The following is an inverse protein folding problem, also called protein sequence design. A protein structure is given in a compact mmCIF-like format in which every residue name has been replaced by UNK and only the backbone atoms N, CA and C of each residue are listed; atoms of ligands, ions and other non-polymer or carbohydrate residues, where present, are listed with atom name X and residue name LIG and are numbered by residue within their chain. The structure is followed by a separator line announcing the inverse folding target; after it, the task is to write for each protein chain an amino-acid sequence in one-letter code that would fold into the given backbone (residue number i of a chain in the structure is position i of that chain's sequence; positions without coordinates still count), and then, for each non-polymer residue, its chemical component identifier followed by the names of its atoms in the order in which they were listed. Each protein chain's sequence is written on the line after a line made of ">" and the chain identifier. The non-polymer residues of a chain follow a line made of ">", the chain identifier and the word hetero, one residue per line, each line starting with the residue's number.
data_IF_774600691754
#
_entry.id   IF_774600691754
#
_cell.length_a   1.000
_cell.length_b   1.000
_cell.length_c   1.000
_cell.angle_alpha   90.00
_cell.angle_beta   90.00
_cell.angle_gamma   90.00
#
_symmetry.space_group_name_H-M   'P 1'
#
loop_
_entity.id
_entity.type
_entity.pdbx_description
1 polymer ?
#
# COMPACT_ATOMS: atom_id res chain seq x y z
N UNK A 1 33.72 3.77 13.72
CA UNK A 1 33.72 4.92 12.78
C UNK A 1 33.04 4.94 11.26
N UNK A 2 32.00 4.01 10.87
CA UNK A 2 31.47 3.77 9.94
C UNK A 2 29.84 4.51 9.81
N UNK A 3 29.42 4.79 10.82
CA UNK A 3 28.28 5.20 10.86
C UNK A 3 27.67 6.43 10.92
N UNK A 4 28.34 7.59 10.33
CA UNK A 4 28.23 9.01 10.06
C UNK A 4 28.46 9.62 8.69
N UNK A 5 28.43 8.00 7.81
CA UNK A 5 28.35 8.88 6.11
C UNK A 5 27.01 8.84 5.74
N UNK A 6 26.44 7.55 6.56
CA UNK A 6 24.71 7.46 5.94
C UNK A 6 23.65 8.14 6.70
N UNK A 7 24.10 8.93 7.18
CA UNK A 7 23.60 9.83 8.39
C UNK A 7 23.73 11.53 7.86
N UNK A 8 24.83 11.67 7.54
CA UNK A 8 25.55 12.88 7.03
C UNK A 8 25.36 13.65 5.35
N UNK A 9 24.63 12.83 4.88
CA UNK A 9 24.61 12.81 3.51
C UNK A 9 22.63 13.10 3.46
N UNK A 10 22.25 13.16 3.91
CA UNK A 10 20.27 13.15 4.21
C UNK A 10 19.88 14.42 4.84
N UNK A 11 21.15 15.27 4.96
CA UNK A 11 20.55 16.61 6.03
C UNK A 11 20.42 17.68 5.08
N UNK A 12 20.20 17.61 4.26
CA UNK A 12 20.18 18.91 3.12
C UNK A 12 18.75 18.96 2.72
N UNK A 13 17.98 17.87 2.50
CA UNK A 13 15.80 17.74 2.51
C UNK A 13 15.57 17.80 3.36
N UNK A 14 15.17 18.84 4.22
CA UNK A 14 14.63 18.29 5.82
C UNK A 14 13.81 20.11 5.48
N UNK A 15 13.79 20.72 4.59
CA UNK A 15 12.71 21.90 4.62
C UNK A 15 11.96 22.25 3.90
N UNK A 16 10.40 22.58 3.91
CA UNK A 16 9.57 23.03 3.16
C UNK A 16 8.58 22.02 2.46
N UNK A 17 8.31 20.93 3.41
CA UNK A 17 6.71 20.43 3.48
C UNK A 17 5.87 21.60 3.57
N UNK A 18 4.78 21.76 2.83
CA UNK A 18 3.03 22.45 2.59
C UNK A 18 2.17 21.07 3.36
N UNK A 19 3.61 20.38 4.39
CA UNK A 19 2.61 19.20 4.61
C UNK A 19 2.51 19.80 6.13
N UNK A 20 1.01 19.39 6.51
CA UNK A 20 1.28 19.30 8.06
C UNK A 20 2.29 19.18 8.56
N UNK A 21 2.57 19.89 9.62
CA UNK A 21 3.77 18.86 10.34
C UNK A 21 3.25 18.00 11.34
N UNK A 22 3.83 16.50 11.08
CA UNK A 22 2.94 15.25 10.84
C UNK A 22 2.66 15.22 12.88
N UNK A 23 1.47 15.51 12.99
CA UNK A 23 1.29 14.98 14.57
C UNK A 23 1.96 13.89 14.73
N UNK A 24 2.60 14.01 16.06
CA UNK A 24 3.14 12.18 16.59
C UNK A 24 2.01 11.07 16.34
N UNK A 25 2.35 9.86 15.83
CA UNK A 25 1.73 8.86 15.68
C UNK A 25 1.29 8.76 17.06
N UNK A 26 -0.08 8.32 17.73
CA UNK A 26 -0.81 8.65 18.60
C UNK A 26 -0.14 7.88 19.78
N UNK A 27 -0.28 8.19 20.86
CA UNK A 27 0.11 7.52 22.20
C UNK A 27 -0.25 5.97 22.00
N UNK A 28 -1.08 5.59 21.47
CA UNK A 28 -1.70 3.89 21.49
C UNK A 28 -0.92 3.63 20.46
N UNK A 29 -0.24 4.19 19.78
CA UNK A 29 0.09 3.47 18.21
C UNK A 29 1.71 2.59 18.72
N UNK A 30 1.89 4.33 19.65
CA UNK A 30 3.34 4.22 19.79
C UNK A 30 3.67 2.78 20.83
N UNK A 31 2.80 2.85 22.33
CA UNK A 31 2.72 2.23 23.06
C UNK A 31 2.40 0.64 22.09
N UNK A 32 1.60 0.24 21.56
CA UNK A 32 1.48 -0.97 20.63
C UNK A 32 2.77 -1.43 20.00
N UNK A 33 3.40 -0.70 19.04
CA UNK A 33 4.62 -0.99 18.63
C UNK A 33 5.73 -1.62 19.43
N UNK A 34 5.80 -0.17 20.34
CA UNK A 34 7.03 -0.73 21.02
C UNK A 34 6.88 -1.61 21.69
N UNK A 35 5.79 -2.01 22.51
CA UNK A 35 5.86 -3.34 22.87
C UNK A 35 5.80 -4.89 22.09
N UNK A 36 5.48 -4.75 20.90
CA UNK A 36 5.05 -5.56 20.03
C UNK A 36 6.91 -5.57 19.57
N UNK A 37 7.70 -4.64 19.20
CA UNK A 37 9.17 -4.90 18.78
C UNK A 37 10.13 -5.48 20.47
N UNK A 38 9.62 -4.89 21.45
CA UNK A 38 10.45 -5.02 22.65
C UNK A 38 10.60 -7.07 22.56
N UNK A 39 8.90 -7.98 22.29
CA UNK A 39 8.79 -8.87 22.17
C UNK A 39 8.96 -9.60 21.30
N UNK A 40 9.05 -9.07 20.01
CA UNK A 40 9.42 -10.02 19.11
C UNK A 40 10.90 -10.02 18.99
N UNK A 41 12.01 -8.35 19.20
CA UNK A 41 13.48 -8.83 19.27
C UNK A 41 13.71 -10.06 20.70
N UNK A 42 13.05 -9.79 21.55
CA UNK A 42 13.55 -11.02 22.87
C UNK A 42 13.73 -12.02 22.27
N UNK A 43 12.13 -12.51 21.73
CA UNK A 43 12.21 -13.95 20.83
C UNK A 43 13.22 -14.20 19.95
N UNK A 44 13.63 -13.59 18.96
CA UNK A 44 14.45 -13.58 18.37
C UNK A 44 16.23 -13.71 18.78
N UNK A 45 16.54 -12.72 20.03
CA UNK A 45 17.43 -12.79 20.62
C UNK A 45 18.09 -14.16 21.44
N UNK A 46 16.78 -14.56 21.47
CA UNK A 46 16.79 -15.90 21.97
C UNK A 46 16.89 -17.59 21.62
N UNK A 47 17.09 -17.12 20.02
CA UNK A 47 17.05 -18.16 18.83
C UNK A 47 18.70 -18.79 19.18
N UNK A 48 18.49 -19.83 19.14
CA UNK A 48 19.81 -20.35 18.60
C UNK A 48 19.88 -20.61 17.41
N UNK A 49 20.68 -20.66 16.39
CA UNK A 49 21.00 -20.72 14.68
C UNK A 49 21.16 -21.94 14.72
N UNK A 50 22.56 -22.76 15.52
CA UNK A 50 22.63 -23.88 15.64
C UNK A 50 21.57 -25.12 15.91
N UNK A 51 20.33 -24.87 16.35
CA UNK A 51 19.11 -25.63 16.64
C UNK A 51 18.12 -25.99 15.89
N UNK A 52 18.14 -24.11 15.10
CA UNK A 52 16.77 -24.15 13.75
C UNK A 52 16.90 -24.52 12.56
N UNK A 53 15.91 -25.13 12.32
CA UNK A 53 15.42 -25.66 11.04
C UNK A 53 16.37 -24.35 9.87
N UNK A 54 15.98 -24.86 8.68
CA UNK A 54 16.33 -23.50 7.80
C UNK A 54 15.24 -22.67 7.36
N UNK A 55 13.74 -23.69 7.11
CA UNK A 55 12.66 -23.31 7.48
C UNK A 55 12.42 -22.12 8.79
N UNK A 56 12.95 -22.10 9.66
CA UNK A 56 12.51 -21.48 10.99
C UNK A 56 13.73 -20.20 10.56
N UNK A 57 14.83 -20.34 10.53
CA UNK A 57 15.65 -19.29 10.21
C UNK A 57 14.93 -18.45 8.97
N UNK A 58 14.49 -18.87 7.95
CA UNK A 58 13.95 -18.11 6.54
C UNK A 58 12.43 -17.20 7.86
N UNK A 59 11.81 -17.58 7.97
CA UNK A 59 10.49 -17.04 8.97
C UNK A 59 10.86 -16.10 9.69
N UNK A 60 11.89 -16.14 10.41
CA UNK A 60 12.52 -14.90 11.37
C UNK A 60 13.15 -14.51 10.94
N UNK A 61 13.80 -14.51 9.15
CA UNK A 61 14.18 -13.47 8.20
C UNK A 61 13.38 -12.78 7.80
N UNK A 62 12.42 -13.35 6.86
CA UNK A 62 11.34 -12.22 6.78
C UNK A 62 10.51 -11.67 8.14
N UNK A 63 10.41 -12.17 8.94
CA UNK A 63 9.62 -11.31 9.78
C UNK A 63 10.51 -10.16 10.44
N UNK A 64 11.85 -10.45 10.91
CA UNK A 64 13.16 -9.41 11.40
C UNK A 64 12.93 -8.06 10.07
N UNK A 65 12.94 -8.85 8.94
CA UNK A 65 13.72 -8.02 7.48
C UNK A 65 11.55 -6.87 7.39
N UNK A 66 10.49 -7.44 7.64
CA UNK A 66 9.19 -6.82 7.57
C UNK A 66 9.51 -5.55 8.60
N UNK A 67 9.74 -5.79 9.97
CA UNK A 67 9.71 -5.24 11.08
C UNK A 67 10.84 -3.99 10.56
N UNK A 68 12.00 -4.24 10.26
CA UNK A 68 12.93 -3.35 9.93
C UNK A 68 12.27 -2.78 8.80
N UNK A 69 12.29 -2.76 7.47
CA UNK A 69 10.93 -2.26 6.62
C UNK A 69 9.96 -1.05 6.96
N UNK A 70 9.34 -1.86 7.51
CA UNK A 70 8.41 -0.98 7.97
C UNK A 70 8.51 0.38 8.64
N UNK A 71 9.71 0.23 9.82
CA UNK A 71 10.67 1.75 10.38
C UNK A 71 11.18 2.15 9.79
N UNK A 72 12.09 1.75 8.35
CA UNK A 72 12.22 2.68 7.53
C UNK A 72 11.25 3.62 6.53
N UNK A 73 9.86 2.63 6.28
CA UNK A 73 9.13 3.27 5.43
C UNK A 73 8.41 4.11 6.39
N UNK A 74 7.74 3.96 7.83
CA UNK A 74 6.91 4.94 8.13
C UNK A 74 8.09 6.16 8.48
N UNK A 75 9.23 5.90 8.71
CA UNK A 75 10.55 7.30 8.57
C UNK A 75 10.00 7.47 7.57
N UNK A 76 10.28 7.52 6.11
CA UNK A 76 10.24 7.53 4.78
C UNK A 76 8.67 8.54 4.77
N UNK A 77 7.20 7.84 4.88
CA UNK A 77 6.57 8.80 4.96
C UNK A 77 6.34 9.93 5.81
N UNK A 78 7.16 10.02 6.54
CA UNK A 78 7.25 11.66 7.47
C UNK A 78 6.91 11.40 9.17
N UNK A 79 6.70 10.11 9.58
CA UNK A 79 6.62 9.73 10.98
C UNK A 79 7.37 9.97 11.64
N UNK A 80 8.33 11.00 11.66
CA UNK A 80 10.22 10.64 12.33
C UNK A 80 10.01 10.63 13.36
N UNK A 81 9.21 11.84 14.39
CA UNK A 81 9.18 11.47 15.64
C UNK A 81 8.62 10.34 16.32
N UNK A 82 7.76 9.49 15.65
CA UNK A 82 7.56 8.42 16.50
C UNK A 82 8.30 7.30 16.16
N UNK A 83 8.60 7.25 15.48
CA UNK A 83 10.07 6.23 14.74
C UNK A 83 10.55 6.54 15.44
N UNK A 84 11.18 7.47 15.40
CA UNK A 84 12.49 7.86 17.04
C UNK A 84 11.99 7.50 17.85
N UNK A 85 11.19 7.80 18.55
CA UNK A 85 10.40 7.00 20.04
C UNK A 85 10.90 5.75 19.44
N UNK A 86 10.06 4.79 19.13
CA UNK A 86 10.32 3.24 19.11
C UNK A 86 11.72 3.01 18.93
N UNK A 87 12.94 3.26 18.38
CA UNK A 87 13.92 2.70 17.95
C UNK A 87 14.36 3.49 19.18
N UNK A 88 14.58 4.18 19.78
CA UNK A 88 15.32 4.97 21.10
C UNK A 88 14.80 4.30 22.01
N UNK A 89 13.53 3.63 22.57
CA UNK A 89 13.15 2.89 23.53
C UNK A 89 13.08 1.06 23.29
N UNK A 90 13.80 0.85 21.79
CA UNK A 90 13.98 -0.61 21.72
C UNK A 90 15.38 -1.07 20.86
N UNK A 91 16.21 -0.18 20.62
CA UNK A 91 17.37 -0.17 19.72
C UNK A 91 16.58 -1.35 18.41
N UNK A 92 15.49 -1.20 17.93
CA UNK A 92 15.00 -1.84 16.82
C UNK A 92 16.05 -2.19 16.10
N UNK A 93 16.68 -1.36 15.12
CA UNK A 93 16.98 -0.96 14.29
C UNK A 93 18.29 -1.97 13.99
N UNK A 94 19.42 -1.55 14.85
CA UNK A 94 20.79 -2.53 14.94
C UNK A 94 20.12 -3.75 15.50
N UNK A 95 19.25 -4.29 16.23
CA UNK A 95 19.49 -5.43 16.68
C UNK A 95 18.64 -6.21 15.81
N UNK A 96 17.44 -6.01 14.58
CA UNK A 96 17.34 -5.97 13.40
C UNK A 96 18.19 -6.67 12.80
N UNK A 97 19.38 -5.61 12.52
CA UNK A 97 20.42 -5.89 11.34
C UNK A 97 21.18 -7.09 12.00
N UNK A 98 21.29 -7.19 13.44
CA UNK A 98 21.83 -8.10 13.88
C UNK A 98 21.59 -9.58 13.67
N UNK A 99 20.53 -10.30 13.71
CA UNK A 99 19.23 -11.01 13.42
C UNK A 99 19.59 -11.38 12.18
N UNK A 100 19.48 -10.28 11.07
CA UNK A 100 19.30 -10.55 9.65
C UNK A 100 21.06 -11.00 9.25
N UNK A 101 22.20 -10.92 10.18
CA UNK A 101 23.45 -11.09 9.31
C UNK A 101 23.90 -12.17 10.14
N UNK A 102 23.34 -12.47 11.29
CA UNK A 102 23.25 -14.05 12.06
C UNK A 102 22.58 -15.00 10.97
N UNK A 103 21.28 -14.76 10.39
CA UNK A 103 20.71 -15.71 9.80
C UNK A 103 21.30 -16.25 8.28
N UNK A 104 21.95 -14.56 7.93
CA UNK A 104 22.61 -14.68 6.51
C UNK A 104 23.86 -15.43 6.65
N UNK A 105 24.38 -15.33 7.69
CA UNK A 105 25.81 -16.04 7.98
C UNK A 105 25.45 -17.61 7.98
N UNK A 106 24.07 -18.02 8.15
CA UNK A 106 23.72 -19.33 8.63
C UNK A 106 23.41 -20.22 7.20
N UNK A 107 22.43 -19.50 6.94
CA UNK A 107 21.86 -19.60 5.92
C UNK A 107 22.83 -19.79 3.99
N UNK A 108 23.74 -18.77 4.56
CA UNK A 108 24.54 -18.32 3.22
C UNK A 108 24.16 -16.81 2.54
N UNK A 109 24.42 -16.48 1.39
CA UNK A 109 24.26 -14.82 0.80
C UNK A 109 22.24 -15.85 0.14
N UNK A 110 21.58 -14.97 0.03
CA UNK A 110 20.48 -15.48 -0.30
C UNK A 110 20.72 -15.39 -1.69
N UNK A 111 19.76 -16.39 -2.12
CA UNK A 111 19.70 -16.74 -3.50
C UNK A 111 18.97 -15.39 -4.21
N UNK A 112 19.51 -15.12 -5.51
CA UNK A 112 18.54 -14.65 -6.49
C UNK A 112 17.17 -14.33 -6.13
N UNK A 113 16.60 -15.06 -6.03
CA UNK A 113 14.93 -15.69 -5.57
C UNK A 113 14.50 -15.23 -3.72
N UNK A 114 16.06 -14.84 -3.05
CA UNK A 114 15.31 -14.76 -1.86
C UNK A 114 15.82 -13.93 -1.62
N UNK A 115 16.70 -12.49 -2.04
CA UNK A 115 17.60 -11.24 -2.33
C UNK A 115 16.23 -10.21 -2.01
N UNK A 116 15.12 -10.50 -2.46
CA UNK A 116 13.74 -9.87 -1.98
C UNK A 116 13.72 -9.68 -0.29
N UNK A 117 14.15 -10.67 0.07
CA UNK A 117 14.28 -10.02 1.80
C UNK A 117 14.91 -9.19 2.19
N UNK A 118 15.77 -8.80 1.41
CA UNK A 118 17.13 -7.43 1.52
C UNK A 118 17.10 -6.26 1.28
N UNK A 119 15.54 -5.75 1.34
CA UNK A 119 14.99 -4.57 1.29
C UNK A 119 16.06 -3.44 0.11
N UNK A 120 15.59 -3.79 -1.35
CA UNK A 120 16.53 -3.04 -2.37
C UNK A 120 16.77 -1.69 -2.01
N UNK A 121 18.04 -1.00 -2.21
CA UNK A 121 17.94 0.50 -2.35
C UNK A 121 17.02 0.82 -3.20
N UNK A 122 16.59 2.01 -2.02
CA UNK A 122 15.05 2.96 -2.98
C UNK A 122 16.19 3.53 -4.41
N UNK A 123 15.68 3.39 -5.86
CA UNK A 123 16.09 4.06 -6.89
C UNK A 123 15.10 5.47 -6.81
N UNK A 124 15.95 6.26 -6.46
CA UNK A 124 15.09 7.94 -5.77
C UNK A 124 15.02 8.00 -8.04
N UNK A 125 14.04 8.92 -8.42
CA UNK A 125 13.53 9.52 -9.47
C UNK A 125 14.06 11.40 -9.42
N UNK A 126 15.14 11.24 -10.55
CA UNK A 126 15.76 12.88 -10.30
C UNK A 126 14.97 13.83 -10.51
N UNK A 127 13.78 14.19 -11.31
CA UNK A 127 13.14 15.10 -11.93
C UNK A 127 11.43 15.20 -11.12
N UNK A 128 11.33 14.86 -10.81
CA UNK A 128 9.89 14.36 -10.09
C UNK A 128 9.65 15.53 -8.88
N UNK A 129 9.95 16.87 -9.16
CA UNK A 129 9.68 18.15 -8.26
C UNK A 129 8.07 17.92 -7.92
N UNK A 130 8.40 17.30 -6.43
CA UNK A 130 6.75 17.40 -5.61
C UNK A 130 6.09 18.78 -5.43
N UNK A 131 5.02 18.85 -6.60
CA UNK A 131 4.69 20.24 -7.08
C UNK A 131 3.37 20.06 -7.20
N UNK A 132 2.38 20.99 -6.71
CA UNK A 132 1.22 21.47 -7.57
C UNK A 132 0.22 20.74 -8.44
N UNK A 133 -0.62 20.18 -8.52
CA UNK A 133 -1.46 20.07 -9.99
C UNK A 133 -1.90 21.02 -9.87
N UNK A 134 -1.26 22.54 -10.30
CA UNK A 134 -1.84 23.46 -10.55
C UNK A 134 -1.64 23.53 -11.67
N UNK A 135 -2.46 24.23 -12.81
CA UNK A 135 -2.56 24.56 -14.31
C UNK A 135 -3.52 22.75 -14.84
N UNK A 136 -3.33 21.65 -14.04
CA UNK A 136 -3.74 20.27 -14.01
C UNK A 136 -4.96 20.49 -14.92
N UNK A 137 -5.60 19.80 -15.85
CA UNK A 137 -7.04 19.74 -16.26
C UNK A 137 -7.50 18.97 -15.50
N UNK A 138 -9.10 18.93 -15.00
CA UNK A 138 -10.23 18.01 -14.60
C UNK A 138 -10.82 17.26 -15.30
N UNK A 139 -10.81 16.15 -14.79
CA UNK A 139 -11.62 15.13 -15.81
C UNK A 139 -12.95 14.16 -14.24
N UNK A 140 -14.16 13.45 -15.10
CA UNK A 140 -14.30 12.52 -14.08
C UNK A 140 -13.96 11.43 -14.05
N UNK A 141 -14.26 10.91 -13.01
CA UNK A 141 -12.74 9.53 -12.63
C UNK A 141 -13.12 8.92 -13.78
N UNK A 142 -14.42 7.85 -14.39
CA UNK A 142 -14.37 6.78 -14.84
C UNK A 142 -14.08 7.30 -15.70
N UNK A 143 -14.73 8.30 -16.57
CA UNK A 143 -13.65 9.07 -18.25
C UNK A 143 -12.31 8.98 -18.06
N UNK A 144 -11.89 9.49 -17.01
CA UNK A 144 -10.43 9.80 -16.80
C UNK A 144 -9.72 8.44 -17.00
N UNK A 145 -9.92 7.38 -16.51
CA UNK A 145 -9.92 5.81 -16.48
C UNK A 145 -9.68 5.16 -17.73
N UNK A 146 -10.79 5.36 -18.70
CA UNK A 146 -10.95 5.26 -20.06
C UNK A 146 -9.60 5.53 -20.54
N UNK A 147 -9.54 7.03 -20.71
CA UNK A 147 -8.47 8.00 -21.29
C UNK A 147 -6.77 6.88 -20.88
N UNK A 148 -7.03 6.88 -19.84
CA UNK A 148 -5.59 6.85 -19.67
C UNK A 148 -4.99 5.22 -20.01
N UNK A 149 -6.68 3.97 -19.62
CA UNK A 149 -6.14 2.69 -20.39
C UNK A 149 -5.96 3.17 -21.88
N UNK A 150 -6.56 3.50 -22.65
CA UNK A 150 -6.32 3.58 -23.81
C UNK A 150 -4.73 4.11 -24.58
N UNK A 151 -3.87 5.66 -23.36
CA UNK A 151 -2.88 6.05 -23.42
C UNK A 151 -1.95 5.22 -23.22
N UNK A 152 -2.28 3.87 -22.44
CA UNK A 152 -1.36 2.98 -22.18
C UNK A 152 -0.86 1.94 -22.88
N UNK A 153 -1.78 1.62 -23.95
CA UNK A 153 -1.41 0.73 -25.04
C UNK A 153 0.03 1.20 -25.75
N UNK A 154 0.63 2.08 -25.78
CA UNK A 154 1.73 2.12 -26.55
C UNK A 154 2.96 2.40 -25.81
N UNK A 155 4.05 1.60 -26.15
CA UNK A 155 5.74 2.24 -25.42
C UNK A 155 5.26 3.83 -25.33
N UNK A 156 5.37 4.28 -24.09
CA UNK A 156 5.98 5.62 -24.09
C UNK A 156 7.78 6.13 -23.74
N UNK A 157 8.50 6.77 -24.82
CA UNK A 157 10.00 7.49 -24.55
C UNK A 157 10.26 8.32 -23.00
N UNK A 158 11.11 8.22 -22.59
CA UNK A 158 10.92 7.89 -20.97
C UNK A 158 12.44 8.60 -21.05
N UNK A 159 13.32 8.60 -22.09
CA UNK A 159 14.57 9.01 -22.03
C UNK A 159 14.59 10.13 -21.65
N UNK A 160 14.04 11.30 -21.99
CA UNK A 160 14.00 12.69 -21.64
C UNK A 160 13.83 12.90 -20.06
N UNK A 161 13.70 12.20 -19.68
CA UNK A 161 13.01 12.07 -17.95
C UNK A 161 14.31 11.63 -16.96
N UNK A 162 15.35 11.38 -17.44
CA UNK A 162 16.77 10.46 -16.34
C UNK A 162 17.68 11.96 -17.20
N UNK A 163 18.81 12.08 -15.99
CA UNK A 163 20.19 12.35 -16.47
C UNK A 163 21.34 11.81 -17.23
N UNK A 164 20.75 10.34 -17.49
CA UNK A 164 21.92 9.17 -17.45
C UNK A 164 21.22 7.90 -17.57
N UNK A 165 21.65 7.04 -18.79
CA UNK A 165 21.81 6.04 -19.32
C UNK A 165 20.97 4.79 -18.11
N UNK A 166 21.84 5.09 -17.05
CA UNK A 166 22.18 3.98 -15.87
C UNK A 166 20.84 4.29 -15.22
N UNK A 167 20.64 5.75 -14.89
CA UNK A 167 19.49 6.15 -14.28
C UNK A 167 18.45 5.26 -14.61
N UNK A 168 18.15 5.61 -15.41
CA UNK A 168 16.76 5.07 -16.37
C UNK A 168 16.83 3.73 -16.17
N UNK A 169 18.03 3.03 -16.80
CA UNK A 169 17.98 1.50 -17.02
C UNK A 169 17.77 0.68 -15.39
N UNK A 170 18.11 1.52 -14.25
CA UNK A 170 17.46 1.35 -12.70
C UNK A 170 16.08 1.11 -12.40
N UNK A 171 15.87 2.39 -13.16
CA UNK A 171 14.48 2.87 -13.02
C UNK A 171 13.71 1.84 -13.61
N UNK A 172 13.95 1.05 -15.09
CA UNK A 172 13.11 0.53 -15.94
C UNK A 172 13.25 -1.10 -15.18
N UNK A 173 14.38 -1.53 -14.61
CA UNK A 173 14.39 -2.71 -14.21
C UNK A 173 13.72 -2.35 -12.36
N UNK A 174 13.22 -1.61 -11.80
CA UNK A 174 12.69 -1.26 -10.65
C UNK A 174 11.07 -1.76 -11.13
N UNK A 175 10.94 -1.14 -11.92
CA UNK A 175 9.68 -0.69 -12.72
C UNK A 175 8.87 -2.01 -12.73
N UNK A 176 9.94 -3.24 -13.92
CA UNK A 176 9.54 -4.37 -14.30
C UNK A 176 9.32 -5.55 -12.71
N UNK A 177 10.31 -5.15 -12.17
CA UNK A 177 10.05 -5.89 -10.71
C UNK A 177 8.34 -5.60 -10.02
N UNK A 178 8.50 -4.01 -9.50
CA UNK A 178 7.61 -4.11 -9.17
C UNK A 178 5.93 -4.63 -9.91
N UNK A 179 5.84 -3.93 -10.98
CA UNK A 179 4.59 -4.33 -11.87
C UNK A 179 4.59 -5.89 -12.39
N UNK A 180 5.58 -6.93 -12.14
CA UNK A 180 5.36 -8.56 -12.24
C UNK A 180 4.85 -8.94 -10.55
N UNK A 181 5.31 -8.35 -9.57
CA UNK A 181 4.64 -8.69 -8.49
C UNK A 181 2.96 -7.75 -8.56
N UNK A 182 2.83 -6.76 -8.99
CA UNK A 182 1.06 -6.10 -8.85
C UNK A 182 0.31 -7.24 -9.75
N UNK A 183 1.26 -7.84 -10.96
CA UNK A 183 0.37 -9.07 -12.05
C UNK A 183 0.14 -10.13 -11.10
N UNK A 184 0.60 -10.45 -9.99
CA UNK A 184 1.01 -11.76 -9.05
C UNK A 184 -0.19 -11.52 -8.16
N UNK A 185 -0.05 -10.05 -7.59
CA UNK A 185 -1.53 -9.97 -6.77
C UNK A 185 -2.52 -9.89 -7.33
N UNK A 186 -2.74 -9.23 -8.66
CA UNK A 186 -3.79 -9.57 -9.55
C UNK A 186 -4.55 -11.08 -9.85
N UNK A 187 -3.59 -11.72 -9.95
CA UNK A 187 -3.82 -12.99 -10.47
C UNK A 187 -4.74 -13.88 -8.82
N UNK A 188 -3.32 -13.40 -8.16
CA UNK A 188 -4.10 -14.14 -6.25
C UNK A 188 -5.38 -13.30 -6.35
N UNK A 189 -5.95 -11.96 -6.85
CA UNK A 189 -7.09 -11.46 -6.52
C UNK A 189 -8.46 -12.34 -7.42
N UNK A 190 -7.94 -12.46 -8.61
CA UNK A 190 -8.63 -13.25 -9.75
C UNK A 190 -9.46 -14.47 -9.35
N UNK A 191 -8.13 -15.19 -8.56
CA UNK A 191 -8.83 -16.64 -7.78
C UNK A 191 -9.45 -16.48 -6.88
N UNK A 192 -9.97 -15.24 -5.91
CA UNK A 192 -10.95 -15.36 -5.43
C UNK A 192 -12.26 -14.50 -5.55
N UNK A 193 -11.81 -13.73 -6.53
CA UNK A 193 -13.18 -13.20 -7.44
C UNK A 193 -14.25 -14.29 -7.61
N UNK A 194 -13.20 -15.74 -8.08
CA UNK A 194 -14.16 -16.72 -8.63
C UNK A 194 -15.19 -17.11 -7.67
N UNK A 195 -15.27 -16.82 -6.38
CA UNK A 195 -16.05 -17.11 -5.28
C UNK A 195 -18.04 -16.72 -5.47
N UNK A 196 -18.76 -18.03 -4.97
CA UNK A 196 -20.11 -17.84 -5.09
C UNK A 196 -20.36 -17.78 -3.36
N UNK A 197 -21.45 -16.27 -3.55
CA UNK A 197 -22.39 -15.83 -4.82
C UNK A 197 -21.41 -14.68 -5.30
N UNK A 198 -21.12 -14.20 -6.54
CA UNK A 198 -20.09 -13.29 -7.27
C UNK A 198 -20.19 -12.06 -6.54
N UNK A 199 -19.01 -12.10 -6.70
CA UNK A 199 -18.84 -10.20 -5.94
C UNK A 199 -18.76 -9.19 -6.81
N UNK A 200 -18.66 -8.11 -6.56
CA UNK A 200 -18.50 -7.03 -7.13
C UNK A 200 -16.73 -6.40 -6.54
N UNK A 201 -15.85 -5.98 -7.34
CA UNK A 201 -14.59 -5.37 -6.94
C UNK A 201 -14.24 -4.10 -7.07
N UNK A 202 -13.90 -4.07 -5.94
CA UNK A 202 -14.03 -2.67 -5.20
C UNK A 202 -12.71 -2.11 -5.43
N UNK A 203 -11.85 -1.66 -6.09
CA UNK A 203 -10.07 -0.96 -5.78
C UNK A 203 -10.59 0.49 -5.46
N UNK A 204 -9.63 0.43 -4.33
CA UNK A 204 -9.48 1.28 -3.75
C UNK A 204 -8.48 2.28 -4.73
N UNK A 205 -8.67 3.16 -5.34
CA UNK A 205 -8.12 3.89 -6.26
C UNK A 205 -6.82 4.61 -6.21
N UNK A 206 -6.27 4.85 -4.69
CA UNK A 206 -5.62 5.67 -4.23
C UNK A 206 -4.11 4.63 -4.68
N UNK A 207 -3.85 3.71 -4.83
CA UNK A 207 -2.56 2.62 -4.62
C UNK A 207 -3.01 1.44 -5.44
N UNK A 208 -4.32 1.18 -5.88
CA UNK A 208 -4.74 0.30 -7.04
C UNK A 208 -5.37 0.22 -8.36
N UNK A 209 -4.72 1.56 -9.05
CA UNK A 209 -4.64 1.87 -10.54
C UNK A 209 -4.35 1.00 -11.28
N UNK A 210 -3.76 0.22 -11.21
CA UNK A 210 -2.63 -1.01 -11.94
C UNK A 210 -3.66 -1.64 -12.12
N UNK A 211 -4.38 -2.21 -10.55
CA UNK A 211 -5.55 -3.22 -10.25
C UNK A 211 -6.55 -3.30 -11.19
N UNK A 212 -7.35 -1.98 -11.05
CA UNK A 212 -8.36 -1.62 -11.57
C UNK A 212 -8.06 -1.80 -13.04
N UNK A 213 -6.93 -1.03 -14.19
CA UNK A 213 -7.09 -1.59 -15.17
C UNK A 213 -6.40 -3.11 -15.46
N UNK A 214 -6.34 -3.44 -14.65
CA UNK A 214 -5.50 -5.42 -14.87
C UNK A 214 -7.25 -5.82 -14.86
N UNK A 215 -7.87 -5.77 -14.06
CA UNK A 215 -9.10 -6.10 -14.33
C UNK A 215 -10.51 -5.90 -15.15
N UNK A 216 -10.05 -4.54 -15.53
CA UNK A 216 -10.61 -4.04 -16.84
C UNK A 216 -10.00 -4.59 -18.27
N UNK A 217 -8.85 -5.60 -18.19
CA UNK A 217 -7.91 -6.00 -19.07
C UNK A 217 -8.06 -7.39 -19.07
N UNK A 218 -8.13 -8.14 -18.33
CA UNK A 218 -8.61 -9.41 -17.86
C UNK A 218 -10.12 -9.62 -18.78
N UNK A 219 -11.02 -8.74 -18.32
CA UNK A 219 -12.40 -9.07 -18.77
C UNK A 219 -12.47 -8.55 -20.42
N UNK A 220 -11.58 -7.51 -20.94
CA UNK A 220 -11.32 -7.49 -22.50
C UNK A 220 -10.50 -8.89 -22.97
N UNK A 221 -9.99 -9.83 -22.41
CA UNK A 221 -9.62 -11.54 -22.62
C UNK A 221 -10.60 -12.22 -23.17
N UNK A 222 -11.95 -12.03 -22.08
CA UNK A 222 -12.85 -12.97 -21.49
C UNK A 222 -12.61 -13.72 -20.48
N UNK A 223 -12.02 -13.22 -19.26
CA UNK A 223 -11.68 -14.00 -18.09
C UNK A 223 -13.02 -13.07 -17.28
N UNK A 224 -13.75 -13.90 -16.37
CA UNK A 224 -15.11 -14.21 -16.19
C UNK A 224 -15.21 -13.12 -14.30
N UNK A 225 -14.78 -11.80 -14.77
CA UNK A 225 -14.79 -10.74 -13.73
C UNK A 225 -15.96 -9.58 -13.56
N UNK A 226 -16.67 -9.50 -13.00
CA UNK A 226 -17.66 -8.29 -12.56
C UNK A 226 -16.86 -7.08 -13.10
N UNK A 227 -17.70 -6.08 -13.57
CA UNK A 227 -17.06 -4.87 -13.56
C UNK A 227 -16.93 -4.26 -12.46
N UNK A 228 -15.53 -3.72 -12.33
CA UNK A 228 -15.19 -3.38 -11.28
C UNK A 228 -15.95 -1.65 -10.81
N UNK A 229 -15.73 -1.26 -9.60
CA UNK A 229 -16.60 -0.43 -8.83
C UNK A 229 -15.39 0.56 -8.47
N UNK A 230 -14.48 1.33 -8.99
CA UNK A 230 -13.53 2.12 -7.92
C UNK A 230 -13.73 2.70 -7.06
N UNK A 231 -13.31 3.48 -6.00
CA UNK A 231 -13.53 3.97 -4.68
C UNK A 231 -12.29 4.54 -5.07
N UNK A 232 -12.55 6.34 -5.01
CA UNK A 232 -11.49 7.13 -4.40
C UNK A 232 -11.59 7.72 -3.30
N UNK A 233 -11.35 6.97 -2.25
CA UNK A 233 -10.41 7.28 -0.61
C UNK A 233 -9.43 7.36 -0.49
N UNK A 234 -8.66 8.35 0.08
CA UNK A 234 -7.66 8.49 0.34
C UNK A 234 -7.44 10.00 1.29
N UNK A 235 -6.71 9.95 2.58
CA UNK A 235 -6.40 11.66 2.35
C UNK A 235 -6.49 12.68 2.15
N UNK A 236 -6.16 12.94 0.89
CA UNK A 236 -6.93 14.21 0.38
C UNK A 236 -8.55 14.23 0.06
N UNK A 237 -9.08 12.95 0.11
CA UNK A 237 -10.52 12.65 0.03
C UNK A 237 -11.23 13.17 1.45
N UNK A 238 -10.38 12.87 2.51
CA UNK A 238 -10.65 13.38 3.99
C UNK A 238 -10.37 14.47 3.85
N UNK A 239 -9.22 15.23 3.46
CA UNK A 239 -9.38 16.46 3.35
C UNK A 239 -10.14 18.10 2.84
N UNK A 240 -11.53 17.03 2.35
CA UNK A 240 -12.59 17.48 2.00
C UNK A 240 -13.45 17.98 3.25
N UNK A 241 -13.59 17.22 4.13
CA UNK A 241 -14.02 17.58 5.84
C UNK A 241 -13.32 18.01 6.44
N UNK A 242 -14.52 19.17 7.14
CA UNK A 242 -14.18 19.82 8.33
C UNK A 242 -13.36 18.93 9.37
N UNK A 243 -12.33 19.33 9.86
CA UNK A 243 -11.27 17.98 10.27
C UNK A 243 -10.57 16.57 9.56
N UNK A 244 -10.89 16.49 9.07
CA UNK A 244 -10.49 15.05 8.12
C UNK A 244 -9.50 14.41 8.99
N UNK A 245 -8.19 15.24 9.18
CA UNK A 245 -6.87 14.72 9.67
C UNK A 245 -7.44 13.82 10.82
N UNK A 246 -8.31 14.51 11.56
CA UNK A 246 -8.26 14.15 13.04
C UNK A 246 -9.51 12.86 12.91
N UNK A 247 -10.40 12.85 11.86
CA UNK A 247 -11.02 11.70 11.26
C UNK A 247 -9.97 10.31 11.06
N UNK A 248 -9.07 10.55 10.51
CA UNK A 248 -8.02 9.91 10.23
C UNK A 248 -7.40 9.02 11.22
N UNK A 249 -6.72 9.86 12.08
CA UNK A 249 -5.63 9.70 13.33
C UNK A 249 -7.28 8.93 13.80
N UNK A 250 -7.80 9.48 14.11
CA UNK A 250 -9.04 8.31 14.88
C UNK A 250 -9.69 7.11 14.76
N UNK A 251 -9.60 6.87 12.98
CA UNK A 251 -9.70 5.29 12.19
C UNK A 251 -8.34 4.59 12.26
N UNK A 252 -7.35 5.37 12.47
CA UNK A 252 -6.37 4.73 12.71
C UNK A 252 -5.42 4.25 13.84
N UNK A 253 -5.75 5.41 14.77
CA UNK A 253 -5.32 5.05 16.16
C UNK A 253 -5.80 4.66 16.96
N UNK A 254 -7.07 5.21 17.44
CA UNK A 254 -7.88 5.07 18.53
C UNK A 254 -8.88 3.86 18.01
N UNK A 255 -9.71 3.72 17.19
CA UNK A 255 -9.90 2.93 16.68
C UNK A 255 -9.21 1.31 15.99
N UNK A 256 -8.52 1.43 15.29
CA UNK A 256 -7.76 0.30 14.72
C UNK A 256 -6.56 0.24 15.79
N UNK A 257 -5.69 0.65 15.97
CA UNK A 257 -4.97 0.18 17.12
C UNK A 257 -4.99 0.09 18.43
N UNK A 258 -6.38 1.21 19.04
CA UNK A 258 -7.21 0.59 20.24
C UNK A 258 -7.94 -0.92 20.29
N UNK A 259 -8.20 -1.07 19.22
CA UNK A 259 -8.48 -2.22 18.82
C UNK A 259 -7.69 -3.49 19.11
N UNK A 260 -6.07 -3.34 18.32
CA UNK A 260 -5.85 -4.57 18.50
C UNK A 260 -4.48 -4.68 20.44
N UNK A 261 -4.33 -3.36 20.66
CA UNK A 261 -3.70 -3.13 22.40
C UNK A 261 -4.76 -3.55 23.22
N UNK A 262 -6.15 -3.42 23.29
CA UNK A 262 -6.78 -4.47 23.73
C UNK A 262 -6.72 -5.83 24.05
N UNK A 263 -5.91 -6.38 22.90
CA UNK A 263 -6.04 -8.01 22.76
C UNK A 263 -7.31 -8.52 22.38
N UNK A 264 -8.83 -7.61 22.26
CA UNK A 264 -9.83 -8.25 21.89
C UNK A 264 -10.11 -8.12 20.45
N UNK A 265 -8.99 -8.47 19.60
CA UNK A 265 -8.76 -8.97 17.90
C UNK A 265 -7.84 -9.75 17.82
N UNK A 266 -8.15 -10.94 17.84
CA UNK A 266 -7.20 -12.31 17.39
C UNK A 266 -7.40 -12.73 16.44
N UNK A 267 -8.49 -12.27 14.97
CA UNK A 267 -8.64 -12.68 14.17
C UNK A 267 -9.23 -11.81 13.32
N UNK A 268 -9.76 -11.73 12.25
CA UNK A 268 -10.40 -10.67 10.99
C UNK A 268 -11.41 -10.49 11.48
N UNK A 269 -12.82 -11.49 12.10
CA UNK A 269 -13.91 -11.15 12.04
C UNK A 269 -13.87 -10.41 13.71
N UNK A 270 -13.17 -11.04 14.87
CA UNK A 270 -12.89 -10.23 15.94
C UNK A 270 -12.37 -8.65 15.40
N UNK A 271 -11.54 -8.62 14.58
CA UNK A 271 -11.10 -6.96 14.69
C UNK A 271 -12.33 -6.10 13.90
N UNK A 272 -12.72 -7.13 13.19
CA UNK A 272 -14.05 -6.17 11.89
C UNK A 272 -15.20 -5.57 13.13
N UNK A 273 -15.22 -6.55 13.98
CA UNK A 273 -17.14 -6.41 15.04
C UNK A 273 -15.99 -5.10 15.79
N UNK A 274 -14.44 -5.49 16.45
CA UNK A 274 -14.41 -4.15 17.59
C UNK A 274 -13.96 -3.26 16.61
N UNK A 275 -13.78 -2.55 15.51
CA UNK A 275 -13.37 -1.67 14.71
C UNK A 275 -14.82 -1.13 14.10
N UNK A 276 -16.01 -1.95 14.12
CA UNK A 276 -17.24 -1.24 14.08
C UNK A 276 -17.85 -0.19 15.39
N UNK A 277 -18.07 -1.14 16.22
CA UNK A 277 -18.74 -1.17 17.33
C UNK A 277 -17.78 0.34 17.77
N UNK A 278 -16.14 0.50 17.76
CA UNK A 278 -15.83 1.96 17.73
C UNK A 278 -15.49 3.16 17.20
N UNK A 279 -15.62 2.68 15.67
CA UNK A 279 -15.87 3.87 14.62
C UNK A 279 -17.36 4.51 14.53
N UNK A 280 -18.30 3.71 15.09
CA UNK A 280 -19.99 4.40 15.19
C UNK A 280 -20.03 5.09 16.62
N UNK A 281 -19.49 5.22 17.72
CA UNK A 281 -19.15 5.89 18.69
C UNK A 281 -18.40 6.70 18.92
N UNK A 282 -17.40 6.94 17.81
CA UNK A 282 -16.46 7.26 18.14
C UNK A 282 -16.35 9.30 17.98
N UNK A 283 -16.36 9.65 18.65
CA UNK A 283 -16.93 11.28 18.66
C UNK A 283 -15.85 12.19 17.66
N UNK A 284 -15.09 12.03 17.18
CA UNK A 284 -13.99 12.50 16.14
C UNK A 284 -14.87 11.97 14.76
N UNK A 285 -15.28 11.13 14.60
CA UNK A 285 -16.12 10.65 13.63
C UNK A 285 -17.72 11.00 13.26
N UNK A 286 -17.59 12.08 12.44
CA UNK A 286 -19.30 13.23 12.44
C UNK A 286 -20.33 12.56 11.39
N UNK A 287 -21.50 12.62 11.86
CA UNK A 287 -22.23 12.13 11.34
C UNK A 287 -22.41 12.24 9.73
N UNK A 288 -21.81 13.71 9.58
CA UNK A 288 -22.02 13.76 7.74
C UNK A 288 -20.93 13.43 7.12
N UNK A 289 -19.74 12.65 7.64
CA UNK A 289 -18.84 12.08 7.18
C UNK A 289 -19.08 10.73 7.09
N UNK A 290 -19.84 9.94 7.98
CA UNK A 290 -20.89 8.46 7.68
C UNK A 290 -21.98 8.84 6.43
N UNK A 291 -22.48 9.98 6.28
CA UNK A 291 -23.65 10.07 5.36
C UNK A 291 -22.99 10.36 4.16
N UNK A 292 -21.71 10.70 4.02
CA UNK A 292 -21.62 11.16 2.48
C UNK A 292 -20.83 10.02 1.69
N UNK A 293 -19.75 9.46 2.71
CA UNK A 293 -19.44 8.05 2.14
C UNK A 293 -20.54 6.61 2.15
N UNK A 294 -21.73 7.07 2.79
CA UNK A 294 -23.10 6.02 2.87
C UNK A 294 -23.44 6.77 0.87
N UNK A 295 -23.55 8.04 1.13
CA UNK A 295 -24.10 8.22 -0.78
C UNK A 295 -23.27 8.20 -1.70
N UNK A 296 -21.83 7.73 -1.51
CA UNK A 296 -20.71 7.73 -2.46
C UNK A 296 -21.15 6.22 -2.43
N UNK A 297 -20.80 5.31 -1.84
CA UNK A 297 -21.59 3.80 -1.57
C UNK A 297 -22.61 3.63 -2.64
N UNK A 298 -23.56 4.41 -2.12
CA UNK A 298 -25.13 4.18 -2.78
C UNK A 298 -24.83 4.46 -4.53
N UNK A 299 -24.18 5.61 -4.64
CA UNK A 299 -24.13 6.34 -6.00
C UNK A 299 -23.33 4.94 -7.18
N UNK A 300 -22.55 3.58 -6.50
CA UNK A 300 -21.84 3.00 -7.27
C UNK A 300 -23.41 1.75 -7.71
N UNK A 301 -24.37 1.74 -7.06
CA UNK A 301 -25.53 0.91 -7.39
C UNK A 301 -24.64 -0.89 -7.57
N UNK A 302 -24.08 -1.51 -6.30
CA UNK A 302 -23.68 -2.25 -6.26
C UNK A 302 -24.82 -3.81 -6.83
N UNK A 303 -24.51 -4.26 -7.69
CA UNK A 303 -25.68 -5.48 -8.00
C UNK A 303 -25.03 -6.70 -7.42
N UNK A 304 -24.58 -6.80 -5.95
CA UNK A 304 -23.91 -8.11 -5.06
C UNK A 304 -23.00 -7.70 -4.20
N UNK A 305 -22.47 -8.37 -3.51
CA UNK A 305 -21.24 -8.30 -2.45
C UNK A 305 -20.14 -7.79 -2.73
N UNK A 306 -19.72 -6.34 -1.90
CA UNK A 306 -18.61 -5.80 -2.18
C UNK A 306 -17.20 -6.54 -2.07
N UNK A 307 -16.63 -6.92 -3.03
CA UNK A 307 -15.22 -6.78 -2.50
C UNK A 307 -13.84 -5.91 -2.68
N UNK A 308 -13.72 -5.86 -1.28
CA UNK A 308 -12.55 -4.32 -1.54
C UNK A 308 -10.77 -4.71 -1.67
N UNK A 309 -10.86 -4.35 -2.75
CA UNK A 309 -9.24 -4.16 -2.98
C UNK A 309 -8.47 -3.12 -2.64
N UNK A 310 -7.62 -3.44 -1.74
CA UNK A 310 -6.52 -2.28 -1.24
C UNK A 310 -4.93 -2.81 -1.20
N UNK A 311 -4.37 -1.66 -1.23
CA UNK A 311 -2.66 -1.72 -0.61
C UNK A 311 -2.44 -0.91 0.27
N UNK A 312 -2.53 -1.69 1.11
CA UNK A 312 -2.16 -0.60 2.33
C UNK A 312 -1.96 -1.11 3.51
N UNK A 313 -1.02 -0.40 4.76
CA UNK A 313 -0.39 -0.81 5.44
C UNK A 313 -1.31 -1.67 6.55
N UNK A 314 -2.46 -0.83 6.79
CA UNK A 314 -3.54 -1.36 8.14
C UNK A 314 -4.87 -2.20 7.42
N UNK A 315 -5.23 -1.69 6.14
CA UNK A 315 -6.60 -1.83 5.45
C UNK A 315 -7.90 -1.19 6.10
N UNK A 316 -7.36 -0.19 6.88
CA UNK A 316 -8.41 1.08 8.02
C UNK A 316 -9.85 1.45 6.81
N UNK A 317 -8.96 1.69 5.60
CA UNK A 317 -10.22 2.10 4.47
C UNK A 317 -11.24 0.74 4.14
N UNK A 318 -10.62 -0.07 3.82
CA UNK A 318 -11.76 -1.45 3.56
C UNK A 318 -12.47 -1.60 5.30
N UNK A 319 -12.32 -1.60 6.23
CA UNK A 319 -12.75 -1.73 7.50
C UNK A 319 -14.07 -0.43 7.59
N UNK A 320 -13.39 0.09 7.30
CA UNK A 320 -14.19 1.70 7.29
C UNK A 320 -15.77 1.09 6.47
N UNK A 321 -15.60 0.83 5.05
CA UNK A 321 -16.07 1.02 3.96
C UNK A 321 -17.08 -0.45 4.18
N UNK A 322 -16.54 -1.47 4.88
CA UNK A 322 -17.33 -2.88 5.82
C UNK A 322 -18.38 -2.38 6.68
N UNK A 323 -17.61 -0.74 7.71
CA UNK A 323 -18.96 -1.08 8.53
C UNK A 323 -20.16 -0.12 8.02
N UNK A 324 -20.22 0.68 6.77
CA UNK A 324 -21.19 1.63 6.07
C UNK A 324 -22.56 0.97 5.73
N UNK A 325 -22.50 -0.72 5.05
CA UNK A 325 -22.89 -0.76 4.44
C UNK A 325 -23.61 -2.18 5.04
N UNK A 326 -24.97 -2.74 5.04
CA UNK A 326 -25.46 -3.72 5.87
C UNK A 326 -24.60 -5.06 5.17
N UNK A 327 -24.92 -4.99 3.63
CA UNK A 327 -24.25 -5.71 2.12
C UNK A 327 -22.91 -6.10 3.19
N UNK A 328 -22.37 -7.17 3.54
CA UNK A 328 -21.25 -7.66 4.27
C UNK A 328 -20.65 -8.05 3.19
N UNK A 329 -19.36 -7.47 2.98
CA UNK A 329 -18.57 -7.56 1.67
C UNK A 329 -17.31 -8.88 1.99
N UNK A 330 -16.57 -9.04 1.24
CA UNK A 330 -15.29 -9.32 1.73
C UNK A 330 -14.06 -8.20 1.13
N UNK A 331 -13.00 -8.59 1.39
CA UNK A 331 -11.95 -7.47 1.19
C UNK A 331 -10.42 -8.28 0.99
N UNK A 332 -9.62 -7.52 -0.11
CA UNK A 332 -8.35 -8.40 -0.08
C UNK A 332 -7.23 -7.06 0.24
N UNK A 333 -6.60 -7.58 0.70
CA UNK A 333 -4.98 -6.05 0.92
C UNK A 333 -3.56 -7.10 0.55
N UNK A 334 -2.98 -6.19 0.16
CA UNK A 334 -1.57 -5.99 0.30
C UNK A 334 -0.51 -5.21 1.27
N UNK A 335 -0.46 -6.33 2.56
CA UNK A 335 0.17 -5.35 3.65
C UNK A 335 1.51 -5.77 3.96
N UNK A 336 2.42 -5.47 4.76
CA UNK A 336 3.67 -6.22 4.86
C UNK A 336 3.82 -5.61 6.32
N UNK A 337 2.79 -5.20 7.13
CA UNK A 337 2.66 -5.48 8.18
C UNK A 337 3.03 -6.24 9.04
N UNK A 338 3.94 -7.38 10.10
CA UNK A 338 4.26 -8.29 10.28
C UNK A 338 2.67 -8.93 11.91
N UNK A 339 2.70 -8.03 12.47
CA UNK A 339 1.47 -8.54 13.43
C UNK A 339 -0.01 -8.19 12.57
N UNK A 340 -0.04 -8.29 11.42
CA UNK A 340 -1.34 -8.07 11.39
C UNK A 340 -1.46 -9.30 10.36
N UNK A 341 -0.40 -10.08 10.11
CA UNK A 341 -0.64 -11.31 9.49
C UNK A 341 -1.38 -12.54 10.03
N UNK A 342 -1.01 -12.35 11.03
CA UNK A 342 -1.67 -13.40 11.75
C UNK A 342 -3.55 -12.95 11.88
N UNK A 343 -3.96 -11.63 12.04
CA UNK A 343 -5.36 -11.95 12.10
C UNK A 343 -5.60 -11.32 10.44
N UNK A 344 -4.88 -10.97 9.82
CA UNK A 344 -5.48 -11.12 8.19
C UNK A 344 -5.39 -11.96 6.96
N UNK A 345 -4.98 -13.52 7.93
CA UNK A 345 -4.36 -14.74 7.05
C UNK A 345 -5.12 -15.17 5.86
N UNK A 346 -6.30 -15.12 5.65
CA UNK A 346 -6.77 -15.47 4.98
C UNK A 346 -7.18 -14.56 3.39
N UNK A 347 -7.03 -12.94 3.99
CA UNK A 347 -7.16 -11.94 3.18
C UNK A 347 -5.75 -11.07 2.56
N UNK A 348 -4.70 -11.12 3.19
CA UNK A 348 -3.21 -10.58 2.71
C UNK A 348 -2.42 -11.40 1.81
N UNK A 349 -2.10 -10.67 1.04
CA UNK A 349 -0.98 -11.22 -0.14
C UNK A 349 0.49 -10.96 0.29
N UNK A 350 0.60 -11.73 0.77
CA UNK A 350 2.90 -12.06 1.28
C UNK A 350 3.65 -12.35 0.48
N UNK A 351 3.40 -12.36 -0.80
CA UNK A 351 4.52 -12.49 -1.79
C UNK A 351 5.65 -12.43 -1.77
N UNK A 352 6.26 -10.69 -1.52
CA UNK A 352 7.01 -10.14 -1.35
C UNK A 352 6.89 -9.05 -0.34
N UNK A 353 6.78 -8.95 1.02
CA UNK A 353 6.35 -7.58 1.41
C UNK A 353 7.62 -6.26 1.22
N UNK A 354 8.35 -6.63 0.84
CA UNK A 354 8.94 -5.53 0.56
C UNK A 354 8.99 -3.86 -0.41
N UNK A 355 7.61 -4.46 -1.49
CA UNK A 355 7.26 -3.74 -2.28
C UNK A 355 6.49 -2.89 -2.03
N UNK A 356 5.62 -2.64 -0.88
CA UNK A 356 4.20 -1.91 -0.78
C UNK A 356 4.15 -0.67 -1.06
N UNK A 357 6.03 -0.13 -0.14
CA UNK A 357 5.99 0.93 -0.27
C UNK A 357 5.85 1.56 -1.80
N UNK A 358 6.96 0.66 -2.63
CA UNK A 358 7.41 0.97 -4.05
C UNK A 358 5.96 0.74 -4.68
N UNK A 359 5.49 -0.16 -4.72
CA UNK A 359 3.38 -0.44 -4.95
C UNK A 359 3.25 1.00 -4.51
N UNK A 360 2.53 1.56 -3.65
CA UNK A 360 2.42 2.82 -3.00
C UNK A 360 2.99 3.98 -4.10
N UNK A 361 3.83 3.52 -4.51
CA UNK A 361 4.82 5.07 -4.66
C UNK A 361 5.11 5.06 -6.07
N UNK A 362 4.81 4.26 -6.98
CA UNK A 362 4.92 4.00 -8.39
C UNK A 362 4.28 5.71 -9.14
N UNK A 363 4.91 6.04 -9.96
CA UNK A 363 4.23 7.45 -10.69
C UNK A 363 2.49 7.49 -11.00
N UNK A 364 2.84 6.24 -11.33
CA UNK A 364 1.59 6.02 -12.04
C UNK A 364 -0.34 6.00 -10.56
N UNK A 365 0.34 5.75 -9.43
CA UNK A 365 -0.13 5.89 -8.20
C UNK A 365 -0.50 7.34 -7.73
N UNK A 366 1.18 7.30 -6.88
CA UNK A 366 1.14 9.25 -6.34
C UNK A 366 1.05 10.34 -7.26
N UNK A 367 1.11 10.55 -8.15
CA UNK A 367 1.81 11.82 -9.15
C UNK A 367 0.68 11.96 -10.05
N UNK A 368 0.09 10.45 -11.12
CA UNK A 368 -0.15 10.91 -12.09
C UNK A 368 -1.75 11.42 -11.98
N UNK A 369 -2.69 11.26 -11.47
CA UNK A 369 -3.67 12.16 -11.05
C UNK A 369 -4.17 12.59 -8.96
N UNK A 370 -4.77 13.44 -8.94
CA UNK A 370 -5.78 13.21 -7.79
C UNK A 370 -6.74 13.58 -7.74
N UNK A 371 -7.53 13.69 -6.38
CA UNK A 371 -8.69 13.77 -5.76
C UNK A 371 -8.90 15.49 -6.76
N UNK A 372 -10.16 16.01 -6.45
CA UNK A 372 -10.40 17.25 -7.03
C UNK A 372 -11.65 17.88 -5.85
N UNK A 373 -12.77 17.36 -6.65
CA UNK A 373 -13.90 17.56 -6.12
C UNK A 373 -14.75 16.05 -6.11
N UNK A 374 -16.15 16.17 -5.65
CA UNK A 374 -17.10 15.49 -5.92
C UNK A 374 -18.38 16.11 -5.76
N UNK A 375 -18.80 16.36 -6.90
CA UNK A 375 -20.20 17.13 -7.35
C UNK A 375 -21.71 15.80 -8.24
N UNK A 376 -22.64 16.19 -7.32
CA UNK A 376 -23.71 15.38 -8.03
C UNK A 376 -23.45 13.67 -8.41
N UNK A 377 -23.04 13.24 -6.96
CA UNK A 377 -22.00 11.67 -6.90
C UNK A 377 -21.26 11.19 -7.61
N UNK A 378 -20.52 12.12 -8.43
CA UNK A 378 -19.63 12.14 -9.20
C UNK A 378 -18.20 12.41 -8.66
N UNK A 379 -16.87 11.57 -8.98
CA UNK A 379 -15.93 12.08 -8.33
C UNK A 379 -15.04 12.45 -9.71
N UNK A 380 -14.63 14.08 -9.40
CA UNK A 380 -13.69 14.72 -10.57
C UNK A 380 -12.20 14.32 -10.01
N UNK A 381 -11.32 14.18 -10.53
CA UNK A 381 -9.39 14.56 -10.31
C UNK A 381 -9.18 15.08 -11.20
N UNK A 382 -7.95 15.61 -10.80
CA UNK A 382 -6.94 16.50 -11.48
C UNK A 382 -5.69 16.10 -11.94
N UNK A 383 -5.77 15.32 -13.30
CA UNK A 383 -4.34 14.75 -13.85
C UNK A 383 -2.94 16.59 -13.75
N UNK A 384 -1.73 15.47 -13.81
CA UNK A 384 -0.68 16.18 -13.59
C UNK A 384 -0.49 17.23 -15.03
N UNK A 385 0.10 18.24 -14.95
CA UNK A 385 0.39 18.97 -15.76
C UNK A 385 2.03 18.86 -16.52
N UNK A 386 2.79 17.76 -15.39
CA UNK A 386 4.07 17.79 -15.60
C UNK A 386 4.24 16.58 -16.78
N UNK A 387 4.82 16.60 -17.87
CA UNK A 387 4.85 15.85 -19.35
C UNK A 387 5.72 14.89 -18.60
N UNK A 388 6.96 14.98 -17.90
CA UNK A 388 7.81 13.82 -17.53
C UNK A 388 6.86 13.01 -16.55
N UNK A 389 6.05 13.36 -15.62
CA UNK A 389 5.59 12.60 -14.94
C UNK A 389 4.72 11.69 -15.30
N UNK A 390 3.62 12.06 -16.61
CA UNK A 390 2.77 11.64 -17.53
C UNK A 390 3.60 10.58 -18.47
N UNK A 391 4.49 10.84 -18.88
CA UNK A 391 5.20 9.96 -19.98
C UNK A 391 5.41 8.87 -18.79
N UNK A 392 6.08 8.75 -17.46
CA UNK A 392 6.67 7.60 -16.72
C UNK A 392 5.92 6.85 -16.22
N UNK A 393 4.31 7.64 -15.60
CA UNK A 393 3.11 6.81 -15.19
C UNK A 393 2.33 6.00 -16.24
N UNK A 394 2.30 6.37 -17.75
CA UNK A 394 2.03 5.61 -19.02
C UNK A 394 2.90 4.39 -19.12
N UNK A 395 3.97 4.45 -18.92
CA UNK A 395 4.82 3.92 -19.06
C UNK A 395 5.13 2.59 -18.13
N UNK A 396 4.98 2.74 -16.73
CA UNK A 396 4.84 1.79 -15.84
C UNK A 396 3.46 1.09 -15.99
N UNK A 397 2.19 2.06 -16.07
CA UNK A 397 1.03 1.24 -16.96
C UNK A 397 1.04 0.20 -18.20
N UNK A 398 2.28 0.78 -19.07
CA UNK A 398 2.34 -0.06 -20.25
C UNK A 398 2.70 -1.51 -19.83
N UNK A 399 4.02 -1.28 -19.34
CA UNK A 399 5.09 -2.37 -18.75
C UNK A 399 4.33 -3.36 -17.86
N UNK A 400 3.03 -2.66 -17.21
CA UNK A 400 2.08 -3.93 -16.33
C UNK A 400 1.42 -4.57 -17.40
N UNK A 401 0.63 -3.58 -18.26
CA UNK A 401 -0.17 -4.41 -19.34
C UNK A 401 0.32 -5.42 -19.81
N UNK A 402 1.72 -5.37 -20.30
CA UNK A 402 2.03 -5.69 -21.30
C UNK A 402 2.57 -7.53 -20.64
N UNK A 403 3.30 -7.38 -19.31
CA UNK A 403 3.67 -8.19 -18.26
C UNK A 403 2.33 -9.32 -17.65
N UNK A 404 1.05 -8.65 -17.86
CA UNK A 404 -1.00 -9.11 -17.74
C UNK A 404 -0.50 -10.26 -18.71
N UNK A 405 -0.61 -9.39 -19.89
CA UNK A 405 -1.23 -10.06 -21.07
C UNK A 405 -0.39 -11.73 -21.38
N UNK A 406 1.07 -11.56 -21.20
CA UNK A 406 2.17 -12.75 -21.02
C UNK A 406 1.49 -13.21 -19.91
N UNK A 407 0.98 -13.13 -19.07
CA UNK A 407 0.61 -13.85 -18.00
C UNK A 407 -0.79 -14.63 -18.12
N UNK A 408 -1.30 -14.02 -19.07
CA UNK A 408 -2.70 -14.52 -19.52
C UNK A 408 -2.53 -15.14 -20.62
N UNK A 409 -1.65 -15.70 -21.43
CA UNK A 409 -1.15 -16.10 -22.09
C UNK A 409 -0.70 -17.55 -21.59
N UNK A 410 0.04 -17.37 -21.13
CA UNK A 410 0.70 -18.47 -20.17
C UNK A 410 -0.62 -19.29 -19.30
N UNK A 411 -1.86 -18.90 -18.88
CA UNK A 411 -2.39 -19.35 -18.09
C UNK A 411 -3.54 -19.93 -19.14
N UNK A 412 -3.72 -19.59 -20.21
CA UNK A 412 -4.72 -20.17 -21.08
C UNK A 412 -4.36 -21.20 -21.68
N UNK A 413 -2.80 -20.93 -21.75
CA UNK A 413 -2.17 -22.68 -22.36
C UNK A 413 -2.30 -23.81 -21.25
N UNK A 414 -2.51 -23.21 -20.06
CA UNK A 414 -2.79 -24.51 -19.06
C UNK A 414 -4.19 -25.31 -19.15
N UNK A 415 -5.65 -24.47 -19.80
CA UNK A 415 -6.64 -25.03 -20.02
C UNK A 415 -6.91 -25.69 -21.42
#
# INVERSE_FOLDING_TARGET
>A
MLWGILLSTKRIIANNLGYFCKSSMDRILILFLTQHYQLRLQNFEQLDPERCTTDELIKVAAEASSLRKFIIDAYEEGYTQSTNQIVSQTDALERLQRILSMVSQRLGPPSEQERFYLCPEPVLIDTVEKKSFEGGKTFELLAYLDRIDNQSESVMEIGYCFENANRKERWQNKTQIVMAEMVEFLIWIVQRLKQQPEVVPIPLLRDTLVVQLGLKLLRCYGIPVREPKPILLSRKFLATFQGGEKIYDALNSDIFYGALYEQKACDLMALRHQFIVRARSHPEIPSSFIQANRDYLATLALDGFPFVIETGMHGTFPLWLLTLTDNIGDMVLYTTVPWMYSIYRDVVFRKNYNYLRDIETIVAHDHLFQFDTMSNGKVFVKETPQMNIRSLALYELYVFKELLKQKIYELNWMR
#
